data_IF_372498169695
#
_entry.id   IF_372498169695
#
_cell.length_a   1.000
_cell.length_b   1.000
_cell.length_c   1.000
_cell.angle_alpha   90.00
_cell.angle_beta   90.00
_cell.angle_gamma   90.00
#
_symmetry.space_group_name_H-M   'P 1'
#
loop_
_entity.id
_entity.type
_entity.pdbx_description
1 polymer ?
#
# COMPACT_ATOMS: atom_id res chain seq x y z
N UNK A 1 -11.98 8.03 10.68
CA UNK A 1 -10.49 8.98 10.80
C UNK A 1 -10.05 9.57 11.55
N UNK A 2 -11.22 10.39 12.24
CA UNK A 2 -11.05 11.20 13.14
C UNK A 2 -10.31 10.62 14.57
N UNK A 3 -10.95 9.37 14.85
CA UNK A 3 -9.91 8.41 16.05
C UNK A 3 -8.15 8.59 15.58
N UNK A 4 -8.25 8.31 14.64
CA UNK A 4 -6.71 8.10 14.27
C UNK A 4 -5.76 9.43 13.89
N UNK A 5 -6.87 10.57 13.29
CA UNK A 5 -6.16 11.93 13.86
C UNK A 5 -6.06 12.16 15.26
N UNK A 6 -6.66 12.00 16.17
CA UNK A 6 -6.62 11.98 17.42
C UNK A 6 -5.48 11.23 18.41
N UNK A 7 -5.59 9.40 17.57
CA UNK A 7 -4.21 9.26 18.14
C UNK A 7 -2.99 10.15 17.97
N UNK A 8 -2.61 9.79 16.68
CA UNK A 8 -1.42 10.61 16.07
C UNK A 8 -1.23 12.23 16.34
N UNK A 9 -2.43 13.25 16.93
CA UNK A 9 -2.11 14.52 17.93
C UNK A 9 -1.91 14.06 19.25
N UNK A 10 -2.09 12.95 20.15
CA UNK A 10 -1.72 12.57 21.14
C UNK A 10 -0.11 11.91 21.16
N UNK A 11 0.40 11.18 19.94
CA UNK A 11 1.72 10.74 20.22
C UNK A 11 2.19 12.15 20.04
N UNK A 12 2.22 12.98 19.23
CA UNK A 12 2.76 14.13 19.19
C UNK A 12 3.03 15.08 20.07
N UNK A 13 1.54 14.95 21.20
CA UNK A 13 1.81 15.89 21.87
C UNK A 13 1.75 15.43 23.17
N UNK A 14 2.01 14.33 23.59
CA UNK A 14 2.30 13.76 24.48
C UNK A 14 3.20 12.45 24.63
N UNK A 15 4.04 12.25 23.55
CA UNK A 15 4.86 11.47 23.32
C UNK A 15 5.07 9.86 23.93
N UNK A 16 3.59 9.70 23.51
CA UNK A 16 2.99 8.46 23.74
C UNK A 16 3.33 7.26 22.45
N UNK A 17 3.64 6.37 22.69
CA UNK A 17 3.94 5.21 21.93
C UNK A 17 2.80 4.58 21.45
N UNK A 18 2.01 4.55 20.43
CA UNK A 18 0.83 3.65 20.12
C UNK A 18 1.30 3.09 19.28
N UNK A 19 0.39 1.37 19.81
CA UNK A 19 0.29 0.22 19.24
C UNK A 19 -1.37 0.14 18.48
N UNK A 20 -1.16 -0.10 16.97
CA UNK A 20 -2.59 -0.14 16.72
C UNK A 20 -2.59 -1.50 15.59
N UNK A 21 -3.78 -1.92 15.16
CA UNK A 21 -3.99 -3.18 14.48
C UNK A 21 -4.78 -2.62 13.41
N UNK A 22 -4.42 -2.38 11.94
CA UNK A 22 -5.48 -2.08 11.06
C UNK A 22 -6.10 -3.26 9.80
N UNK A 23 -6.89 -2.95 9.60
CA UNK A 23 -7.28 -3.88 8.53
C UNK A 23 -7.16 -2.85 6.72
N UNK A 24 -6.90 -2.19 6.95
CA UNK A 24 -6.70 -0.93 6.17
C UNK A 24 -5.18 -0.51 5.75
N UNK A 25 -4.55 -0.92 4.60
CA UNK A 25 -3.23 -0.90 4.26
C UNK A 25 -2.82 0.44 4.21
N UNK A 26 -3.60 1.29 3.53
CA UNK A 26 -3.35 2.47 3.21
C UNK A 26 -3.66 3.56 4.10
N UNK A 27 -4.23 3.54 5.02
CA UNK A 27 -4.52 4.00 6.44
C UNK A 27 -3.24 3.66 7.54
N UNK A 28 -3.40 2.40 7.02
CA UNK A 28 -1.84 1.67 8.03
C UNK A 28 -0.46 2.58 7.50
N UNK A 29 -0.30 2.78 6.08
CA UNK A 29 0.95 3.27 5.56
C UNK A 29 0.66 4.99 5.81
N UNK A 30 -0.59 5.77 6.19
CA UNK A 30 -0.67 7.11 5.87
C UNK A 30 -0.44 7.09 7.82
N UNK A 31 -0.97 6.46 8.83
CA UNK A 31 -0.96 7.18 10.40
C UNK A 31 0.24 6.27 10.88
N UNK A 32 0.81 5.59 10.29
CA UNK A 32 1.81 4.55 11.24
C UNK A 32 3.55 5.62 10.91
N UNK A 33 4.01 5.87 11.77
CA UNK A 33 5.30 5.52 11.55
C UNK A 33 6.60 4.57 10.74
N UNK A 34 5.97 3.16 11.88
CA UNK A 34 6.42 1.75 11.79
C UNK A 34 5.39 1.01 11.24
N UNK A 35 6.00 0.19 10.17
CA UNK A 35 4.42 -1.27 9.74
C UNK A 35 5.48 -2.43 10.44
N UNK A 36 4.78 -2.88 10.67
CA UNK A 36 5.14 -4.33 11.07
C UNK A 36 4.22 -5.57 9.97
N UNK A 37 4.59 -6.13 9.12
CA UNK A 37 4.09 -7.10 8.27
C UNK A 37 4.42 -8.59 8.88
N UNK A 38 3.26 -9.57 9.10
CA UNK A 38 2.86 -10.55 9.77
C UNK A 38 2.41 -11.41 8.55
N UNK A 39 2.70 -12.37 8.28
CA UNK A 39 2.26 -13.76 7.60
C UNK A 39 3.17 -15.13 8.47
N UNK A 40 1.94 -15.66 8.34
CA UNK A 40 1.84 -17.38 9.21
C UNK A 40 2.40 -16.98 10.76
N UNK A 41 2.30 -15.92 11.49
CA UNK A 41 2.45 -15.79 12.50
C UNK A 41 3.74 -15.21 12.77
N UNK A 42 4.66 -14.89 11.62
CA UNK A 42 5.91 -14.26 11.99
C UNK A 42 6.06 -13.32 11.24
N UNK A 43 7.06 -12.42 11.88
CA UNK A 43 7.55 -11.23 10.98
C UNK A 43 8.29 -11.38 10.16
N UNK A 44 7.11 -10.97 8.96
CA UNK A 44 7.93 -10.75 7.52
C UNK A 44 8.82 -9.59 7.21
N UNK A 45 8.53 -8.44 6.94
CA UNK A 45 9.30 -7.32 7.28
C UNK A 45 8.48 -6.04 8.32
N UNK A 46 9.74 -5.23 8.75
CA UNK A 46 9.30 -4.06 9.76
C UNK A 46 10.31 -3.17 9.37
N UNK A 47 9.63 -1.63 9.72
CA UNK A 47 10.28 -0.44 8.69
C UNK A 47 9.31 0.28 8.97
N UNK A 48 9.88 1.31 8.31
CA UNK A 48 8.77 3.04 7.39
C UNK A 48 7.67 2.04 6.39
N UNK A 49 6.65 2.75 6.54
CA UNK A 49 5.84 2.55 5.28
C UNK A 49 6.74 2.48 3.84
N UNK A 50 7.46 2.97 3.82
CA UNK A 50 8.13 2.92 2.37
C UNK A 50 8.89 1.79 2.24
N UNK A 51 9.40 1.21 3.54
CA UNK A 51 10.14 0.29 3.68
C UNK A 51 9.77 -1.29 3.37
N UNK A 52 8.37 -1.45 4.09
CA UNK A 52 7.20 -2.28 4.20
C UNK A 52 6.52 -2.70 3.15
N UNK A 53 5.56 -1.25 2.73
CA UNK A 53 4.63 -1.26 1.68
C UNK A 53 5.50 -2.09 0.46
N UNK A 54 5.72 -2.62 0.19
CA UNK A 54 6.04 -3.25 -1.19
C UNK A 54 4.85 -3.98 -2.33
N UNK A 55 5.05 -3.67 -3.12
CA UNK A 55 4.36 -5.07 -4.20
C UNK A 55 4.80 -6.68 -4.26
N UNK A 56 5.56 -6.48 -3.44
CA UNK A 56 5.99 -8.25 -2.88
C UNK A 56 6.00 -8.39 -1.70
N UNK A 57 5.81 -7.56 -0.36
CA UNK A 57 5.27 -7.42 0.58
C UNK A 57 4.12 -8.10 0.58
N UNK A 58 3.04 -7.22 -0.20
CA UNK A 58 1.63 -7.23 -0.46
C UNK A 58 1.11 -8.57 -1.18
N UNK A 59 1.83 -8.77 -2.04
CA UNK A 59 2.00 -10.14 -2.57
C UNK A 59 1.65 -11.56 -1.80
N UNK A 60 2.62 -11.29 -0.99
CA UNK A 60 3.01 -12.59 -0.07
C UNK A 60 2.35 -12.92 1.00
N UNK A 61 2.54 -11.54 2.47
CA UNK A 61 1.52 -11.24 3.17
C UNK A 61 0.40 -11.51 2.59
N UNK A 62 -0.56 -10.71 2.11
CA UNK A 62 -2.20 -10.89 1.82
C UNK A 62 -2.56 -11.31 0.71
N UNK A 63 -1.58 -11.60 -0.49
CA UNK A 63 -1.99 -12.66 -1.48
C UNK A 63 -2.45 -11.44 -2.36
N UNK A 64 -2.15 -10.87 -2.72
CA UNK A 64 -2.82 -9.72 -3.50
C UNK A 64 -1.72 -9.04 -4.58
N UNK A 65 -2.50 -8.92 -5.77
CA UNK A 65 -1.50 -8.40 -6.78
C UNK A 65 -2.03 -6.48 -6.77
N UNK A 66 -0.96 -5.91 -7.05
CA UNK A 66 -1.17 -4.36 -6.44
C UNK A 66 0.01 -3.75 -7.17
N UNK A 67 -0.01 -2.41 -7.35
CA UNK A 67 0.71 -1.34 -7.90
C UNK A 67 0.60 -0.89 -6.52
N UNK A 68 2.44 -0.22 -6.09
CA UNK A 68 2.20 0.70 -5.12
C UNK A 68 2.70 2.55 -5.40
N UNK A 69 2.05 3.09 -5.62
CA UNK A 69 2.24 4.44 -5.73
C UNK A 69 2.45 5.43 -5.06
N UNK A 70 3.16 6.54 -5.01
CA UNK A 70 2.76 7.92 -3.83
C UNK A 70 1.61 8.39 -3.83
N UNK A 71 0.89 8.34 -2.71
CA UNK A 71 -0.44 9.22 -2.08
C UNK A 71 -0.05 10.24 -2.47
N UNK A 72 -0.74 11.02 -3.35
CA UNK A 72 -0.66 12.05 -4.36
C UNK A 72 -1.19 13.39 -2.71
N UNK A 73 -1.55 12.98 -1.68
CA UNK A 73 -1.77 14.38 -0.78
C UNK A 73 -0.70 13.82 0.62
N UNK A 74 -0.44 12.88 0.92
CA UNK A 74 0.20 12.68 2.02
C UNK A 74 1.89 11.99 1.15
N UNK A 75 1.96 11.10 0.28
CA UNK A 75 3.34 10.98 -0.26
C UNK A 75 3.78 9.72 0.25
N UNK A 76 2.98 8.86 1.07
CA UNK A 76 3.48 7.73 1.85
C UNK A 76 2.43 7.22 0.83
N UNK A 77 3.54 5.09 0.96
CA UNK A 77 2.38 4.08 -0.13
C UNK A 77 1.37 4.37 -0.42
N UNK A 78 1.03 4.02 -1.43
CA UNK A 78 -0.90 3.78 -1.76
C UNK A 78 -1.13 2.86 -2.09
N UNK A 79 -1.42 1.81 -1.64
CA UNK A 79 -2.03 0.39 -2.45
C UNK A 79 -2.97 0.62 -3.36
N UNK A 80 -3.01 0.12 -5.03
CA UNK A 80 -4.07 0.30 -5.22
C UNK A 80 -3.71 -1.42 -6.26
N UNK A 81 -4.78 -2.09 -5.79
CA UNK A 81 -5.32 -3.58 -6.46
C UNK A 81 -5.91 -3.78 -7.93
N UNK A 82 -4.85 -4.57 -8.36
CA UNK A 82 -5.11 -5.07 -9.64
C UNK A 82 -6.25 -6.09 -9.64
N UNK A 83 -7.19 -5.62 -10.12
CA UNK A 83 -8.73 -6.27 -10.57
C UNK A 83 -8.84 -7.13 -11.54
N UNK A 84 -9.57 -8.20 -11.99
CA UNK A 84 -9.59 -8.76 -13.10
C UNK A 84 -10.07 -7.97 -14.13
N UNK A 85 -11.00 -6.78 -13.81
CA UNK A 85 -11.26 -5.85 -14.58
C UNK A 85 -9.94 -5.13 -15.72
N UNK A 86 -9.05 -4.70 -14.80
CA UNK A 86 -7.99 -3.98 -15.42
C UNK A 86 -6.97 -4.89 -16.23
N UNK A 87 -6.91 -6.06 -15.66
CA UNK A 87 -5.72 -7.13 -16.49
C UNK A 87 -6.79 -7.69 -17.83
N UNK A 88 -8.01 -7.08 -18.35
CA UNK A 88 -8.65 -7.34 -19.77
C UNK A 88 -7.83 -5.42 -20.63
N UNK A 89 -7.57 -4.92 -20.23
CA UNK A 89 -7.30 -3.74 -21.09
C UNK A 89 -5.97 -3.29 -21.19
N UNK A 90 -5.34 -3.98 -20.26
CA UNK A 90 -3.47 -4.31 -21.03
C UNK A 90 -2.97 -5.22 -21.94
N UNK A 91 -4.36 -6.30 -22.25
CA UNK A 91 -3.78 -6.89 -23.48
C UNK A 91 -4.39 -6.40 -24.74
N UNK A 92 -5.34 -5.26 -24.99
CA UNK A 92 -5.30 -5.47 -25.90
C UNK A 92 -4.57 -3.86 -26.45
N UNK A 93 -3.44 -3.27 -26.41
CA UNK A 93 -3.00 -2.43 -26.92
C UNK A 93 -1.64 -2.90 -27.47
N UNK A 94 -1.50 -4.11 -27.33
CA UNK A 94 -0.32 -5.08 -27.78
C UNK A 94 -0.29 -5.54 -29.89
N UNK A 95 -1.32 -5.07 -30.21
CA UNK A 95 -2.55 -5.82 -31.19
C UNK A 95 -2.87 -4.43 -31.78
N UNK A 96 -1.90 -3.62 -32.68
CA UNK A 96 -2.37 -2.31 -33.45
C UNK A 96 -0.94 -3.37 -35.00
N UNK A 97 -1.49 -3.94 -35.47
CA UNK A 97 -0.14 -3.98 -37.13
C UNK A 97 -0.11 -2.96 -37.45
N UNK A 98 1.06 -2.12 -37.50
CA UNK A 98 2.07 -1.09 -38.76
C UNK A 98 1.09 -1.60 -40.02
N UNK A 99 0.36 -1.10 -40.37
CA UNK A 99 -0.17 -1.21 -42.18
C UNK A 99 0.31 0.12 -42.33
N UNK A 100 1.61 0.24 -43.06
CA UNK A 100 2.41 0.79 -43.75
C UNK A 100 1.47 1.54 -44.78
N UNK A 101 2.37 2.75 -45.35
CA UNK A 101 2.32 3.92 -46.22
C UNK A 101 1.90 3.06 -47.58
N UNK A 102 0.52 3.84 -48.40
CA UNK A 102 0.54 4.02 -49.59
C UNK A 102 -0.51 4.60 -49.93
#
# INVERSE_FOLDING_TARGET
>A
VELLDLLDELQKSKGKTIVMILHDLNLSCRYADYLVAVQQGKVYATGTPQQVMTEETVRDVFNLECRIVPDPLSDTPMCIPMGRKIQRNSIQEEQLPNKTRN
#
